data_IF_150413759346
#
_entry.id   IF_150413759346
#
_cell.length_a   1.000
_cell.length_b   1.000
_cell.length_c   1.000
_cell.angle_alpha   90.00
_cell.angle_beta   90.00
_cell.angle_gamma   90.00
#
_symmetry.space_group_name_H-M   'P 1'
#
loop_
_entity.id
_entity.type
_entity.pdbx_description
1 polymer ?
#
# COMPACT_ATOMS: atom_id res chain seq x y z
N UNK A 1 8.61 -2.97 9.64
CA UNK A 1 7.87 -1.49 9.61
C UNK A 1 9.12 -0.40 10.12
N UNK A 2 9.37 -0.76 11.54
CA UNK A 2 10.89 0.14 11.68
C UNK A 2 11.72 0.61 11.29
N UNK A 3 11.93 -0.47 10.33
CA UNK A 3 13.30 -0.08 9.26
C UNK A 3 12.85 1.54 8.73
N UNK A 4 11.71 1.15 7.89
CA UNK A 4 10.93 2.46 6.95
C UNK A 4 10.74 3.32 7.33
N UNK A 5 10.27 3.35 8.97
CA UNK A 5 10.15 4.37 9.45
C UNK A 5 11.24 5.48 10.09
N UNK A 6 12.37 4.23 10.42
CA UNK A 6 13.81 5.18 10.85
C UNK A 6 14.19 5.90 9.61
N UNK A 7 13.94 5.22 8.40
CA UNK A 7 14.94 5.59 7.15
C UNK A 7 13.67 6.80 6.22
N UNK A 8 12.61 7.21 7.15
CA UNK A 8 11.40 7.99 6.54
C UNK A 8 11.25 7.71 4.98
N UNK A 9 11.37 6.39 4.68
CA UNK A 9 10.49 5.86 3.88
C UNK A 9 9.26 5.69 3.72
N UNK A 10 9.00 5.43 4.58
CA UNK A 10 7.08 5.71 4.85
C UNK A 10 6.58 6.46 4.69
N UNK A 11 5.34 7.01 4.01
CA UNK A 11 4.95 8.45 3.72
C UNK A 11 3.75 8.55 4.79
N UNK A 12 3.81 9.98 5.11
CA UNK A 12 2.90 10.18 6.61
C UNK A 12 1.90 10.04 6.27
N UNK A 13 0.92 10.04 4.85
CA UNK A 13 -0.01 10.09 4.53
C UNK A 13 -0.68 8.27 4.66
N UNK A 14 0.16 7.56 4.69
CA UNK A 14 -0.01 6.02 4.49
C UNK A 14 -0.61 5.75 6.15
N UNK A 15 -1.98 5.46 6.39
CA UNK A 15 -2.77 5.43 7.76
C UNK A 15 -3.03 4.13 8.15
N UNK A 16 -3.11 3.26 7.16
CA UNK A 16 -3.69 1.76 7.05
C UNK A 16 -2.56 0.89 6.88
N UNK A 17 -2.73 -0.23 8.03
CA UNK A 17 -1.41 -0.89 8.16
C UNK A 17 -0.54 -0.31 9.04
N UNK A 18 -0.35 0.42 9.83
CA UNK A 18 0.45 1.12 10.36
C UNK A 18 0.10 1.47 12.04
N UNK A 19 1.38 1.18 12.45
CA UNK A 19 1.25 1.31 13.77
C UNK A 19 1.45 2.61 14.83
N UNK A 20 0.65 2.91 15.69
CA UNK A 20 0.08 4.13 16.33
C UNK A 20 -0.89 5.09 15.03
N UNK A 21 -1.34 4.89 14.09
CA UNK A 21 -2.09 5.17 13.79
C UNK A 21 -3.56 5.06 14.08
N UNK A 22 -4.58 6.21 13.89
CA UNK A 22 -6.08 5.94 14.07
C UNK A 22 -6.62 5.09 12.57
N UNK A 23 -5.65 4.89 11.59
CA UNK A 23 -6.49 4.12 10.21
C UNK A 23 -6.98 5.21 9.53
N UNK A 24 -8.40 4.85 9.26
CA UNK A 24 -9.52 5.30 8.40
C UNK A 24 -10.05 6.58 9.24
N UNK A 25 -9.91 6.72 10.47
CA UNK A 25 -10.44 7.70 11.00
C UNK A 25 -9.22 8.83 10.99
N UNK A 26 -8.29 8.97 11.21
CA UNK A 26 -7.35 9.95 10.34
C UNK A 26 -7.55 10.50 9.44
N UNK A 27 -7.82 9.20 8.07
CA UNK A 27 -8.51 10.38 6.76
C UNK A 27 -9.81 10.78 6.90
N UNK A 28 -10.40 10.35 7.28
CA UNK A 28 -11.84 11.17 7.54
C UNK A 28 -11.63 12.58 8.23
N UNK A 29 -10.94 12.35 9.52
CA UNK A 29 -10.95 13.98 10.04
C UNK A 29 -10.02 15.01 8.95
N UNK A 30 -9.01 14.52 7.66
CA UNK A 30 -8.58 15.40 6.75
C UNK A 30 -9.21 15.91 5.54
N UNK A 31 -9.97 14.86 5.65
CA UNK A 31 -11.40 14.85 4.36
C UNK A 31 -12.30 15.80 4.89
N UNK A 32 -12.90 15.61 6.20
CA UNK A 32 -13.58 16.67 6.84
C UNK A 32 -12.84 18.10 6.68
N UNK A 33 -11.56 17.99 7.21
CA UNK A 33 -10.74 19.54 7.27
C UNK A 33 -10.62 20.35 5.92
N UNK A 34 -10.29 19.16 4.74
CA UNK A 34 -10.10 20.11 3.42
C UNK A 34 -11.98 20.17 3.23
N UNK A 35 -12.57 20.03 3.53
CA UNK A 35 -14.26 19.92 2.66
C UNK A 35 -14.54 21.52 4.04
N UNK A 36 -14.20 21.30 5.09
CA UNK A 36 -14.86 22.81 6.12
C UNK A 36 -13.84 23.85 5.01
N UNK A 37 -12.55 23.95 5.08
CA UNK A 37 -11.52 24.95 4.18
C UNK A 37 -12.13 25.30 2.71
N UNK A 38 -12.16 23.95 1.71
CA UNK A 38 -12.92 24.64 0.57
C UNK A 38 -14.07 25.54 1.12
N UNK A 39 -14.95 24.97 1.77
CA UNK A 39 -16.56 26.16 2.02
C UNK A 39 -16.06 27.50 2.46
N UNK A 40 -15.00 27.51 3.41
CA UNK A 40 -15.31 28.48 3.90
C UNK A 40 -14.43 29.26 3.11
N UNK A 41 -13.49 29.16 2.29
CA UNK A 41 -12.63 29.83 1.01
C UNK A 41 -13.67 29.93 -0.04
N UNK A 42 -14.62 29.46 -0.41
CA UNK A 42 -15.42 29.63 -1.10
C UNK A 42 -15.17 29.11 -3.19
N UNK A 43 -13.97 28.09 -2.78
CA UNK A 43 -13.31 27.33 -3.70
C UNK A 43 -14.15 25.92 -4.15
N UNK A 44 -13.61 25.67 -5.66
CA UNK A 44 -13.84 24.90 -6.42
C UNK A 44 -13.09 23.25 -5.91
N UNK A 45 -13.30 22.17 -4.98
CA UNK A 45 -12.86 20.86 -4.49
C UNK A 45 -12.70 19.58 -5.50
N UNK A 46 -11.76 19.22 -5.97
CA UNK A 46 -11.93 18.07 -6.98
C UNK A 46 -11.34 16.94 -5.79
N UNK A 47 -11.82 15.56 -5.65
CA UNK A 47 -11.42 14.74 -4.91
C UNK A 47 -12.03 13.69 -6.07
N UNK A 48 -11.18 12.55 -5.53
CA UNK A 48 -10.83 11.40 -6.38
C UNK A 48 -10.89 9.91 -5.44
N UNK A 49 -11.66 9.10 -5.09
CA UNK A 49 -11.29 7.98 -4.52
C UNK A 49 -10.89 6.90 -5.69
N UNK A 50 -9.60 6.43 -5.08
CA UNK A 50 -9.36 5.81 -6.31
C UNK A 50 -8.70 4.02 -5.24
N UNK A 51 -9.67 2.92 -5.95
CA UNK A 51 -10.15 1.69 -5.15
C UNK A 51 -9.29 0.51 -6.80
N UNK A 52 -8.36 -0.58 -5.76
CA UNK A 52 -8.27 -1.64 -6.19
C UNK A 52 -8.69 -2.87 -6.38
N UNK A 53 -9.26 -3.22 -7.85
CA UNK A 53 -9.60 -4.54 -8.02
C UNK A 53 -9.12 -6.14 -7.32
N UNK A 54 -9.13 -6.67 -6.34
CA UNK A 54 -8.63 -8.01 -5.81
C UNK A 54 -7.07 -7.15 -5.66
N UNK A 55 -6.94 -5.98 -4.55
CA UNK A 55 -5.67 -5.49 -4.31
C UNK A 55 -4.72 -6.03 -3.89
N UNK A 56 -4.89 -7.56 -2.63
CA UNK A 56 -4.41 -8.46 -2.60
C UNK A 56 -3.81 -9.38 -3.60
N UNK A 57 -4.46 -9.65 -4.65
CA UNK A 57 -3.79 -11.13 -5.54
C UNK A 57 -3.72 -10.50 -6.60
N UNK A 58 -3.58 -8.94 -7.04
CA UNK A 58 -3.37 -8.50 -8.41
C UNK A 58 -1.96 -7.74 -8.53
N UNK A 59 -0.99 -8.13 -7.36
CA UNK A 59 0.29 -7.54 -7.15
C UNK A 59 1.22 -8.49 -7.94
N UNK A 60 1.88 -7.72 -9.01
CA UNK A 60 2.84 -8.79 -9.35
C UNK A 60 4.39 -8.41 -8.82
N UNK A 61 4.52 -10.60 -8.37
CA UNK A 61 5.89 -10.52 -7.44
C UNK A 61 6.89 -9.38 -7.97
N UNK A 62 7.24 -9.48 -9.11
CA UNK A 62 8.16 -8.31 -9.89
C UNK A 62 8.03 -7.02 -9.50
N UNK A 63 6.87 -6.38 -8.87
CA UNK A 63 6.63 -4.87 -8.86
C UNK A 63 7.18 -4.88 -7.21
N UNK A 64 6.76 -6.51 -6.50
CA UNK A 64 7.08 -6.10 -4.72
C UNK A 64 8.52 -6.21 -4.45
N UNK A 65 9.21 -7.16 -5.59
CA UNK A 65 10.83 -7.30 -5.83
C UNK A 65 11.59 -6.07 -5.55
N UNK A 66 10.74 -4.90 -6.90
CA UNK A 66 11.38 -4.01 -7.34
C UNK A 66 11.20 -3.02 -6.35
N UNK A 67 10.56 -2.85 -5.28
CA UNK A 67 9.75 -1.84 -4.26
C UNK A 67 10.31 -2.17 -3.25
N UNK A 68 11.11 -3.65 -3.09
CA UNK A 68 11.61 -4.17 -1.95
C UNK A 68 13.26 -3.37 -2.03
N UNK A 69 13.62 -3.68 -3.33
CA UNK A 69 15.10 -2.91 -3.73
C UNK A 69 14.65 -1.52 -3.65
N UNK A 70 14.36 -0.51 -4.32
CA UNK A 70 13.99 0.69 -4.06
C UNK A 70 13.90 1.31 -2.93
N UNK A 71 12.83 0.67 -2.00
CA UNK A 71 13.15 1.13 -0.06
C UNK A 71 14.56 0.79 0.07
N UNK A 72 15.18 0.32 0.23
CA UNK A 72 16.59 -0.02 0.73
C UNK A 72 16.59 -1.18 1.37
N UNK A 73 15.77 -1.94 1.19
CA UNK A 73 15.53 -3.18 2.34
C UNK A 73 16.57 -4.18 1.63
N UNK A 74 17.58 -4.98 2.67
CA UNK A 74 18.86 -5.88 2.36
C UNK A 74 18.26 -6.78 1.55
N UNK A 75 19.64 -7.19 0.03
CA UNK A 75 19.26 -8.09 -0.89
C UNK A 75 19.12 -9.35 -0.21
N UNK A 76 19.32 -9.90 0.91
CA UNK A 76 19.76 -10.92 1.70
C UNK A 76 17.78 -11.22 2.09
N UNK A 77 17.08 -10.26 2.38
CA UNK A 77 15.79 -10.70 2.39
C UNK A 77 15.23 -10.46 0.88
N UNK A 78 15.61 -9.24 0.36
CA UNK A 78 14.56 -9.39 -1.02
C UNK A 78 15.04 -10.82 -2.12
N UNK A 79 16.15 -11.36 -1.77
CA UNK A 79 16.00 -12.57 -2.29
C UNK A 79 15.48 -14.04 -1.83
N UNK A 80 15.44 -13.67 -0.09
CA UNK A 80 14.09 -14.56 0.50
C UNK A 80 13.46 -14.57 -0.10
N UNK A 81 12.42 -13.38 0.12
CA UNK A 81 11.15 -13.15 -0.55
C UNK A 81 10.73 -13.34 -1.88
N UNK A 82 12.12 -13.15 -2.62
CA UNK A 82 11.46 -13.94 -4.39
C UNK A 82 11.13 -15.35 -4.13
N UNK A 83 12.20 -15.85 -3.51
CA UNK A 83 12.67 -17.44 -3.38
C UNK A 83 11.18 -18.64 -2.59
N UNK A 84 10.84 -17.26 -1.58
CA UNK A 84 9.77 -17.71 -1.00
C UNK A 84 8.19 -17.52 -2.09
N UNK A 85 7.88 -16.44 -2.96
CA UNK A 85 7.00 -16.47 -3.48
C UNK A 85 6.94 -17.39 -4.82
N UNK A 86 8.05 -17.71 -5.43
CA UNK A 86 8.16 -18.79 -6.13
C UNK A 86 7.77 -19.78 -5.74
N UNK A 87 7.68 -20.48 -4.51
CA UNK A 87 7.58 -21.62 -4.55
C UNK A 87 5.91 -21.70 -3.55
N UNK A 88 5.22 -20.53 -3.21
CA UNK A 88 3.77 -20.03 -3.26
C UNK A 88 2.91 -20.86 -3.92
N UNK A 89 2.43 -21.85 -3.33
CA UNK A 89 0.89 -22.70 -3.93
C UNK A 89 -0.16 -22.76 -3.17
N UNK A 90 -1.47 -23.19 -3.95
CA UNK A 90 -2.76 -23.40 -3.28
C UNK A 90 -3.55 -24.11 -3.30
N UNK A 91 -3.55 -24.93 -2.71
CA UNK A 91 -4.59 -26.19 -2.97
C UNK A 91 -6.67 -25.57 -3.14
N UNK A 92 -6.76 -26.47 -3.99
CA UNK A 92 -7.80 -26.23 -4.61
C UNK A 92 -8.95 -27.32 -3.44
N UNK A 93 -9.79 -27.19 -2.67
CA UNK A 93 -10.58 -28.17 -1.99
C UNK A 93 -12.26 -27.43 -2.27
N UNK A 94 -12.85 -28.19 -2.52
CA UNK A 94 -14.69 -27.93 -2.93
C UNK A 94 -15.12 -28.93 -1.43
N UNK A 95 -15.68 -28.88 -0.76
CA UNK A 95 -16.11 -29.93 0.23
C UNK A 95 -15.50 -30.59 0.77
N UNK A 96 -15.32 -31.90 0.71
CA UNK A 96 -14.74 -32.70 0.45
C UNK A 96 -13.67 -33.41 -0.88
N UNK A 97 -13.71 -32.73 -1.46
CA UNK A 97 -12.71 -33.37 -2.92
C UNK A 97 -11.75 -32.34 -3.24
N UNK A 98 -10.38 -33.22 -3.35
CA UNK A 98 -9.79 -31.90 -3.50
C UNK A 98 -9.19 -32.29 -5.36
N UNK A 99 -9.09 -30.47 -5.67
CA UNK A 99 -9.23 -29.97 -7.18
C UNK A 99 -7.23 -29.77 -7.65
N UNK A 100 -6.69 -30.41 -6.89
CA UNK A 100 -5.16 -30.04 -7.03
C UNK A 100 -4.82 -28.57 -6.49
N UNK A 101 -3.18 -28.47 -6.93
CA UNK A 101 -2.43 -27.72 -6.24
C UNK A 101 -2.49 -26.62 -7.84
N UNK A 102 -2.34 -25.00 -7.31
CA UNK A 102 -1.64 -24.31 -8.15
C UNK A 102 -1.00 -22.97 -7.57
N UNK A 103 -0.03 -22.86 -8.72
CA UNK A 103 0.99 -21.88 -7.98
C UNK A 103 0.37 -20.35 -8.53
N UNK A 104 0.65 -20.13 -7.42
CA UNK A 104 0.42 -18.66 -7.26
C UNK A 104 1.56 -17.46 -8.27
N UNK A 105 1.07 -16.74 -9.23
CA UNK A 105 1.69 -16.28 -10.23
C UNK A 105 1.67 -14.15 -9.76
N UNK A 106 0.84 -14.14 -8.57
CA UNK A 106 0.38 -13.14 -8.49
C UNK A 106 -0.04 -12.82 -7.01
N UNK A 107 -0.22 -11.72 -6.69
CA UNK A 107 -0.57 -11.36 -4.98
C UNK A 107 0.05 -11.73 -3.99
N UNK A 108 -0.40 -11.34 -2.91
CA UNK A 108 -0.08 -12.21 -1.60
C UNK A 108 -0.96 -12.52 -0.69
N UNK A 109 -0.25 -12.95 0.33
CA UNK A 109 -1.75 -14.12 0.89
C UNK A 109 -2.28 -13.35 1.64
N UNK A 110 -3.47 -13.52 2.07
CA UNK A 110 -4.32 -12.69 3.12
C UNK A 110 -4.43 -14.10 4.34
N UNK A 111 -4.50 -12.98 5.38
CA UNK A 111 -3.97 -13.94 6.61
C UNK A 111 -2.69 -14.44 6.87
N UNK A 112 -1.84 -13.74 5.98
CA UNK A 112 -0.51 -14.16 6.04
C UNK A 112 0.22 -12.63 6.85
N UNK A 113 1.23 -13.32 8.16
CA UNK A 113 1.73 -12.15 8.50
C UNK A 113 2.73 -10.56 8.28
N UNK A 114 3.55 -11.26 6.94
CA UNK A 114 4.19 -10.71 5.80
C UNK A 114 3.54 -9.98 4.75
N UNK A 115 2.40 -10.75 4.51
CA UNK A 115 1.65 -9.74 3.87
C UNK A 115 0.51 -8.53 3.77
N UNK A 116 0.47 -8.06 4.94
CA UNK A 116 0.34 -6.63 5.26
C UNK A 116 1.74 -5.45 4.99
N UNK A 117 2.59 -5.98 5.61
CA UNK A 117 3.77 -5.42 4.68
C UNK A 117 4.64 -5.13 3.58
N UNK A 118 4.04 -6.08 2.76
CA UNK A 118 4.15 -6.20 1.20
C UNK A 118 3.86 -5.21 0.89
N UNK A 119 2.51 -5.23 1.12
CA UNK A 119 1.29 -4.57 0.62
C UNK A 119 1.38 -2.91 0.75
N UNK A 120 1.95 -2.91 1.64
CA UNK A 120 2.62 -1.40 1.74
C UNK A 120 4.11 -0.73 1.19
N UNK A 121 4.52 -1.41 1.54
CA UNK A 121 5.80 -1.66 0.43
C UNK A 121 5.66 -1.16 -0.89
N UNK A 122 4.70 -2.13 -1.37
CA UNK A 122 4.35 -2.06 -3.14
C UNK A 122 3.46 -0.63 -3.37
N UNK A 123 2.66 -0.03 -2.05
CA UNK A 123 2.27 1.32 -2.29
C UNK A 123 2.84 2.75 -2.08
N UNK A 124 4.33 2.49 -1.62
CA UNK A 124 5.48 3.49 -1.05
C UNK A 124 5.35 4.29 -2.15
N UNK A 125 5.96 3.87 -3.50
CA UNK A 125 6.11 4.33 -5.13
C UNK A 125 4.63 5.02 -5.13
N UNK A 126 3.66 4.87 -5.29
CA UNK A 126 2.61 5.71 -5.67
C UNK A 126 2.50 6.72 -5.19
N UNK A 127 2.76 6.46 -4.24
CA UNK A 127 2.93 7.68 -2.74
C UNK A 127 3.80 8.95 -2.91
N UNK A 128 5.27 8.48 -3.19
CA UNK A 128 5.93 9.02 -3.88
C UNK A 128 6.02 9.81 -5.20
N UNK A 129 5.22 9.11 -6.12
CA UNK A 129 4.88 10.00 -7.72
C UNK A 129 3.55 11.07 -7.22
N UNK A 130 2.64 11.00 -6.15
CA UNK A 130 1.74 11.70 -6.18
C UNK A 130 2.45 12.97 -5.46
N UNK A 131 3.33 12.71 -4.16
CA UNK A 131 3.93 14.15 -4.15
C UNK A 131 4.54 15.03 -4.40
N UNK A 132 5.57 14.20 -5.88
CA UNK A 132 6.72 14.71 -6.96
C UNK A 132 5.57 15.53 -7.67
N UNK A 133 4.29 15.23 -8.12
CA UNK A 133 3.37 15.81 -8.53
C UNK A 133 2.78 17.17 -8.43
N UNK A 134 2.99 17.79 -7.08
CA UNK A 134 2.29 18.71 -6.15
C UNK A 134 0.87 18.91 -6.71
N UNK A 135 0.19 18.29 -6.88
CA UNK A 135 -1.22 18.50 -7.43
C UNK A 135 -2.25 18.33 -5.85
N UNK A 136 -1.50 18.25 -5.08
CA UNK A 136 -2.35 18.52 -3.50
C UNK A 136 -2.99 19.19 -3.49
N UNK A 137 -3.89 19.13 -2.55
CA UNK A 137 -4.72 20.20 -2.28
C UNK A 137 -4.20 21.35 -1.20
N UNK A 138 -4.38 22.76 -1.03
CA UNK A 138 -3.17 23.56 -0.49
C UNK A 138 -4.01 24.51 0.44
N UNK A 139 -3.93 23.99 1.80
CA UNK A 139 -4.71 24.45 2.84
C UNK A 139 -4.60 26.10 2.53
N UNK A 140 -3.50 26.43 2.44
CA UNK A 140 -3.04 27.88 2.47
C UNK A 140 -3.45 28.38 1.55
N UNK A 141 -3.72 29.86 1.17
CA UNK A 141 -3.52 30.55 0.25
C UNK A 141 -2.13 30.90 -0.14
N UNK A 142 -1.40 30.81 -1.44
CA UNK A 142 -0.51 31.15 -1.79
C UNK A 142 -0.40 32.95 -2.11
N UNK A 143 0.47 33.40 -1.11
CA UNK A 143 0.63 34.57 -0.57
C UNK A 143 1.72 35.08 -1.20
#
# INVERSE_FOLDING_TARGET
>A
MDYLETNNTLPVQQKGNKRRSRGTQDQLLIDKMILENCKNRKTNLNMVWIHYKKAFDSLPHSWIIKCLETTGISKNITSFTEKAMKQWRIQLVVGNENYGVVNIKSGIFQGDSLSPLLFIIAMISLSVIFKKMKLGYQTAKDT
#
